data_IF_110883035605
#
_entry.id   IF_110883035605
#
_cell.length_a   1.000
_cell.length_b   1.000
_cell.length_c   1.000
_cell.angle_alpha   90.00
_cell.angle_beta   90.00
_cell.angle_gamma   90.00
#
_symmetry.space_group_name_H-M   'P 1'
#
loop_
_entity.id
_entity.type
_entity.pdbx_description
1 polymer ?
#
# COMPACT_ATOMS: atom_id res chain seq x y z
N UNK A 1 -16.42 3.98 21.87
CA UNK A 1 -15.41 3.68 20.68
C UNK A 1 -15.14 4.46 20.00
N UNK A 2 -13.74 4.35 19.81
CA UNK A 2 -13.39 5.47 18.57
C UNK A 2 -13.19 4.83 17.52
N UNK A 3 -14.03 5.99 16.20
CA UNK A 3 -13.92 5.29 15.19
C UNK A 3 -13.15 4.47 14.07
N UNK A 4 -11.34 5.29 14.74
CA UNK A 4 -10.10 4.43 14.30
C UNK A 4 -9.81 3.22 14.55
N UNK A 5 -10.16 2.97 15.79
CA UNK A 5 -10.80 1.45 15.99
C UNK A 5 -11.54 0.57 15.08
N UNK A 6 -12.42 1.27 14.93
CA UNK A 6 -13.55 0.49 14.50
C UNK A 6 -13.11 0.33 12.70
N UNK A 7 -12.46 1.32 12.53
CA UNK A 7 -12.26 1.46 10.79
C UNK A 7 -11.01 0.49 10.50
N UNK A 8 -10.31 0.64 11.25
CA UNK A 8 -8.53 -0.30 11.51
C UNK A 8 -8.92 -1.94 11.56
N UNK A 9 -10.36 -2.23 12.26
CA UNK A 9 -10.45 -3.62 12.61
C UNK A 9 -11.46 -4.10 11.33
N UNK A 10 -11.49 -2.93 10.40
CA UNK A 10 -12.68 -3.27 9.15
C UNK A 10 -11.32 -3.68 8.33
N UNK A 11 -10.61 -2.81 8.21
CA UNK A 11 -9.51 -2.45 7.00
C UNK A 11 -8.84 -3.87 7.50
N UNK A 12 -8.59 -4.75 8.64
CA UNK A 12 -7.83 -5.69 8.98
C UNK A 12 -8.72 -6.94 8.58
N UNK A 13 -10.00 -7.26 8.36
CA UNK A 13 -10.97 -8.42 8.45
C UNK A 13 -10.60 -8.69 6.78
N UNK A 14 -10.94 -7.56 6.16
CA UNK A 14 -11.06 -7.34 4.73
C UNK A 14 -9.79 -8.04 4.10
N UNK A 15 -8.61 -7.45 4.80
CA UNK A 15 -7.07 -7.32 4.12
C UNK A 15 -6.68 -9.07 4.85
N UNK A 16 -6.98 -9.30 5.60
CA UNK A 16 -6.95 -10.91 5.89
C UNK A 16 -7.65 -11.97 5.11
N UNK A 17 -9.28 -11.22 4.86
CA UNK A 17 -9.69 -12.63 3.80
C UNK A 17 -9.14 -12.24 2.10
N UNK A 18 -8.58 -11.28 1.56
CA UNK A 18 -8.55 -10.75 0.64
C UNK A 18 -6.67 -11.58 0.98
N UNK A 19 -5.93 -11.83 1.53
CA UNK A 19 -4.69 -12.67 1.52
C UNK A 19 -5.01 -13.90 2.17
N UNK A 20 -6.34 -14.81 2.61
CA UNK A 20 -6.42 -15.62 2.43
C UNK A 20 -6.77 -16.56 1.04
N UNK A 21 -7.82 -15.42 0.40
CA UNK A 21 -8.01 -15.92 -0.68
C UNK A 21 -7.18 -15.68 -1.89
N UNK A 22 -6.10 -14.65 -1.77
CA UNK A 22 -5.00 -14.72 -2.58
C UNK A 22 -4.01 -15.97 -2.26
N UNK A 23 -3.67 -16.38 -1.15
CA UNK A 23 -3.03 -17.61 -1.25
C UNK A 23 -4.08 -18.93 -1.59
N UNK A 24 -5.34 -19.01 -1.57
CA UNK A 24 -5.65 -19.77 -1.98
C UNK A 24 -5.46 -19.70 -3.93
N UNK A 25 -5.54 -18.52 -4.44
CA UNK A 25 -5.67 -18.52 -5.63
C UNK A 25 -3.88 -19.09 -5.91
N UNK A 26 -3.00 -18.38 -5.19
CA UNK A 26 -1.76 -18.89 -5.67
C UNK A 26 -1.42 -20.25 -5.65
N UNK A 27 -2.28 -20.97 -4.66
CA UNK A 27 -1.78 -22.66 -4.58
C UNK A 27 -2.56 -23.14 -6.09
N UNK A 28 -3.96 -22.46 -6.34
CA UNK A 28 -4.69 -22.98 -7.34
C UNK A 28 -4.04 -23.23 -8.59
N UNK A 29 -3.65 -21.67 -8.89
CA UNK A 29 -3.17 -21.51 -10.18
C UNK A 29 -1.35 -21.94 -10.26
N UNK A 30 -0.92 -22.02 -8.94
CA UNK A 30 0.95 -21.72 -9.46
C UNK A 30 1.43 -20.46 -9.43
N UNK A 31 0.69 -19.38 -9.68
CA UNK A 31 1.12 -18.17 -10.12
C UNK A 31 1.81 -17.49 -8.83
N UNK A 32 2.86 -17.13 -8.92
CA UNK A 32 3.67 -15.97 -8.01
C UNK A 32 3.20 -14.55 -7.80
N UNK A 33 2.21 -14.46 -8.78
CA UNK A 33 1.69 -12.24 -8.22
C UNK A 33 0.79 -13.03 -6.86
N UNK A 34 0.09 -14.21 -7.04
CA UNK A 34 -1.03 -13.94 -6.10
C UNK A 34 -0.57 -14.38 -4.68
N UNK A 35 0.96 -15.28 -4.71
CA UNK A 35 1.34 -15.22 -3.44
C UNK A 35 2.24 -13.67 -3.32
N UNK A 36 2.69 -13.39 -3.87
CA UNK A 36 3.32 -11.71 -3.40
C UNK A 36 2.26 -10.73 -2.98
N UNK A 37 1.06 -10.89 -4.03
CA UNK A 37 -0.29 -9.99 -2.98
C UNK A 37 -0.90 -10.63 -1.89
N UNK A 38 -0.69 -11.95 -1.80
CA UNK A 38 -1.06 -12.78 -0.36
C UNK A 38 -0.27 -11.79 0.79
N UNK A 39 1.12 -12.23 0.44
CA UNK A 39 1.98 -11.87 1.46
C UNK A 39 1.81 -10.13 1.89
N UNK A 40 2.02 -9.39 1.15
CA UNK A 40 1.74 -7.72 0.98
C UNK A 40 0.20 -7.29 1.90
N UNK A 41 -0.73 -8.11 1.71
CA UNK A 41 -2.26 -8.37 2.08
C UNK A 41 -1.86 -8.57 4.13
N UNK A 42 -1.15 -9.91 3.98
CA UNK A 42 -0.53 -10.23 5.12
C UNK A 42 -0.10 -9.73 6.16
N UNK A 43 1.10 -8.93 5.73
CA UNK A 43 1.97 -7.83 6.46
C UNK A 43 1.34 -6.69 6.63
N UNK A 44 0.78 -6.18 5.74
CA UNK A 44 -0.13 -4.39 5.64
C UNK A 44 -1.58 -5.20 6.70
N UNK A 45 -2.23 -6.06 7.15
CA UNK A 45 -2.91 -6.58 8.31
C UNK A 45 -2.47 -6.60 9.32
N UNK A 46 -0.80 -7.33 9.23
CA UNK A 46 -0.43 -7.55 11.01
C UNK A 46 -0.24 -6.28 11.36
N UNK A 47 0.92 -5.10 10.57
CA UNK A 47 0.91 -4.08 10.98
C UNK A 47 -0.29 -3.53 11.97
N UNK A 48 -1.63 -3.18 11.32
CA UNK A 48 -2.59 -2.71 10.95
C UNK A 48 -3.37 -3.17 12.76
N UNK A 49 -2.97 -4.40 12.98
CA UNK A 49 -3.44 -5.11 13.68
C UNK A 49 -2.49 -5.29 15.15
N UNK A 50 -1.40 -4.97 14.70
CA UNK A 50 -0.49 -4.55 16.29
C UNK A 50 -0.46 -3.24 16.75
N UNK A 51 -1.13 -2.18 15.21
CA UNK A 51 -1.14 -0.49 15.62
C UNK A 51 -2.65 -0.85 16.50
N UNK A 52 -4.06 -1.72 16.50
CA UNK A 52 -4.81 -1.80 16.89
C UNK A 52 -5.13 -2.58 18.39
N UNK A 53 -4.36 -3.13 18.35
CA UNK A 53 -3.84 -4.04 20.00
C UNK A 53 -3.14 -3.01 20.29
N UNK A 54 -2.51 -2.35 20.10
CA UNK A 54 -1.77 -1.55 21.16
C UNK A 54 -2.54 -0.25 21.49
N UNK A 55 -3.44 0.25 20.43
CA UNK A 55 -4.59 1.03 20.94
C UNK A 55 -5.65 0.86 21.64
N UNK A 56 -6.15 -0.14 21.83
CA UNK A 56 -7.09 -0.72 22.43
C UNK A 56 -6.58 -1.64 23.70
N UNK A 57 -4.94 -1.91 24.08
CA UNK A 57 -4.76 -2.49 25.60
C UNK A 57 -4.24 -0.99 26.26
N UNK A 58 -3.32 -0.44 25.86
CA UNK A 58 -2.66 0.54 26.47
C UNK A 58 -3.29 2.08 26.42
N UNK A 59 -4.57 2.51 25.65
CA UNK A 59 -5.06 3.39 25.39
C UNK A 59 -4.58 4.85 25.46
N UNK A 60 -3.10 4.95 24.75
CA UNK A 60 -2.02 5.89 24.79
C UNK A 60 -1.72 5.71 22.87
N UNK A 61 -1.09 6.98 22.23
CA UNK A 61 -0.54 6.93 21.00
C UNK A 61 0.79 6.52 20.79
N UNK A 62 1.62 5.30 20.56
CA UNK A 62 3.25 5.27 20.88
C UNK A 62 4.02 6.42 20.33
N UNK A 63 4.92 6.54 20.81
CA UNK A 63 5.81 7.83 20.40
C UNK A 63 6.50 7.12 19.27
N UNK A 64 6.91 5.63 18.93
CA UNK A 64 7.48 4.93 18.09
C UNK A 64 7.31 3.47 17.90
N UNK A 65 6.38 3.02 16.88
CA UNK A 65 5.89 2.33 16.49
C UNK A 65 6.68 1.00 15.30
N UNK A 66 7.83 0.90 15.69
CA UNK A 66 8.64 0.03 14.68
C UNK A 66 8.17 -1.23 14.33
N UNK A 67 7.59 -1.68 14.86
CA UNK A 67 6.60 -2.60 14.51
C UNK A 67 5.64 -2.90 13.14
N UNK A 68 4.63 -1.99 13.54
CA UNK A 68 3.90 -1.42 12.51
C UNK A 68 4.98 -1.31 11.40
N UNK A 69 5.58 -0.19 11.53
CA UNK A 69 6.02 0.47 10.41
C UNK A 69 6.80 -0.66 9.26
N UNK A 70 7.58 -1.29 10.07
CA UNK A 70 8.29 -2.30 9.51
C UNK A 70 7.01 -3.24 8.54
N UNK A 71 6.38 -3.81 9.42
CA UNK A 71 4.88 -4.60 8.50
C UNK A 71 4.34 -4.13 7.21
N UNK A 72 3.80 -2.55 7.46
CA UNK A 72 3.65 -1.43 6.33
C UNK A 72 4.51 -1.38 4.86
N UNK A 73 5.98 -0.67 5.69
CA UNK A 73 7.12 -1.18 4.53
C UNK A 73 7.17 -2.23 4.43
N UNK A 74 7.01 -3.72 4.61
CA UNK A 74 7.22 -4.99 4.03
C UNK A 74 5.72 -5.02 3.12
N UNK A 75 4.82 -4.45 3.00
CA UNK A 75 3.78 -4.85 2.14
C UNK A 75 4.04 -3.81 0.98
N UNK A 76 4.61 -2.82 1.23
CA UNK A 76 4.80 -2.03 0.12
C UNK A 76 6.21 -2.54 -1.05
N UNK A 77 7.15 -3.23 -0.19
CA UNK A 77 8.43 -4.17 -1.05
C UNK A 77 7.71 -4.89 -1.23
N UNK A 78 6.38 -5.50 -1.00
CA UNK A 78 5.63 -7.06 -1.74
C UNK A 78 5.28 -6.26 -3.07
N UNK A 79 4.37 -4.82 -2.49
CA UNK A 79 3.83 -4.13 -4.09
C UNK A 79 4.52 -3.60 -5.20
N UNK A 80 6.35 -3.25 -4.55
CA UNK A 80 6.93 -2.91 -5.37
C UNK A 80 7.76 -4.70 -6.05
N UNK A 81 7.71 -5.62 -5.49
CA UNK A 81 8.05 -6.56 -6.19
C UNK A 81 6.97 -7.04 -7.25
N UNK A 82 5.75 -7.38 -7.18
CA UNK A 82 5.01 -7.33 -7.46
C UNK A 82 4.61 -6.06 -9.44
N UNK A 83 5.39 -5.35 -9.04
CA UNK A 83 5.38 -4.28 -9.97
C UNK A 83 7.13 -4.36 -10.78
N UNK A 84 7.59 -5.11 -10.00
CA UNK A 84 8.93 -5.46 -10.93
C UNK A 84 8.69 -6.78 -11.54
N UNK A 85 8.36 -8.10 -10.58
CA UNK A 85 7.50 -9.34 -11.85
C UNK A 85 6.93 -8.69 -13.20
N UNK A 86 5.98 -7.91 -12.85
CA UNK A 86 5.11 -7.58 -14.29
C UNK A 86 5.62 -6.60 -15.10
N UNK A 87 6.97 -6.47 -14.18
CA UNK A 87 7.82 -5.53 -16.01
C UNK A 87 9.11 -6.29 -16.41
N UNK A 88 8.92 -7.52 -16.04
CA UNK A 88 10.32 -8.07 -15.79
C UNK A 88 10.69 -8.39 -17.44
N UNK A 89 10.13 -8.70 -18.26
CA UNK A 89 10.28 -8.88 -19.58
C UNK A 89 10.34 -7.51 -20.71
N UNK A 90 10.01 -6.09 -20.13
CA UNK A 90 10.36 -4.86 -20.43
C UNK A 90 11.74 -4.21 -20.55
N UNK A 91 12.05 -3.94 -21.32
CA UNK A 91 13.64 -2.76 -21.45
C UNK A 91 12.97 -2.16 -20.92
N UNK A 92 12.81 -1.59 -19.63
CA UNK A 92 12.83 -0.05 -19.21
C UNK A 92 13.70 0.67 -19.54
N UNK A 93 13.50 1.64 -20.39
CA UNK A 93 14.14 2.97 -20.54
C UNK A 93 14.05 4.24 -19.86
N UNK A 94 14.76 4.66 -19.56
CA UNK A 94 15.06 6.28 -18.80
C UNK A 94 13.66 6.68 -19.19
N UNK A 95 12.18 7.63 -18.79
CA UNK A 95 11.32 7.83 -18.76
C UNK A 95 10.94 9.05 -17.81
N UNK A 96 11.06 11.10 -18.35
CA UNK A 96 11.23 11.91 -17.97
C UNK A 96 9.86 11.86 -16.90
N UNK A 97 9.04 12.08 -17.59
CA UNK A 97 7.69 12.22 -16.68
C UNK A 97 6.95 11.25 -15.27
N UNK A 98 7.18 9.66 -15.73
CA UNK A 98 7.28 8.89 -14.68
C UNK A 98 8.67 9.53 -13.22
N UNK A 99 9.59 9.15 -14.01
CA UNK A 99 10.54 10.02 -13.34
C UNK A 99 10.36 11.03 -11.92
N UNK A 100 9.91 12.18 -12.81
CA UNK A 100 10.00 13.26 -11.92
C UNK A 100 8.47 13.18 -11.08
N UNK A 101 7.54 12.12 -11.45
CA UNK A 101 5.80 11.83 -11.14
C UNK A 101 6.80 10.88 -9.58
N UNK A 102 7.88 10.15 -9.92
CA UNK A 102 8.21 9.19 -8.49
C UNK A 102 8.81 9.97 -7.48
N UNK A 103 10.12 10.78 -8.50
CA UNK A 103 10.59 11.82 -7.58
C UNK A 103 9.62 12.59 -6.83
N UNK A 104 8.63 13.19 -6.87
CA UNK A 104 7.51 13.71 -6.52
C UNK A 104 6.44 13.28 -5.20
N UNK A 105 6.66 11.83 -5.77
CA UNK A 105 5.95 11.14 -4.48
C UNK A 105 7.17 11.11 -3.12
N UNK A 106 8.19 10.32 -3.92
CA UNK A 106 9.50 10.26 -2.75
C UNK A 106 9.30 11.76 -1.82
N UNK A 107 9.48 12.69 -2.57
CA UNK A 107 9.87 14.05 -2.03
C UNK A 107 8.74 14.44 -1.08
N UNK A 108 7.00 13.99 -1.42
CA UNK A 108 5.83 14.06 -0.34
C UNK A 108 6.18 13.18 0.87
N UNK A 109 6.48 12.10 0.67
CA UNK A 109 6.87 10.75 1.73
C UNK A 109 7.64 11.69 2.48
N UNK A 110 8.36 12.03 2.33
CA UNK A 110 9.84 12.65 3.33
C UNK A 110 9.16 13.83 4.27
N UNK A 111 8.14 14.97 3.19
CA UNK A 111 7.79 16.04 4.18
C UNK A 111 6.73 15.23 5.68
N UNK A 112 6.27 14.71 4.98
CA UNK A 112 5.09 13.92 5.95
C UNK A 112 5.50 13.24 6.40
N UNK A 113 6.94 13.24 6.63
CA UNK A 113 7.25 12.10 7.81
C UNK A 113 6.71 10.78 7.81
N UNK A 114 6.49 10.03 6.65
CA UNK A 114 6.08 8.55 6.85
C UNK A 114 6.68 7.87 7.20
N UNK A 115 6.34 6.81 8.43
CA UNK A 115 6.43 5.66 9.43
C UNK A 115 7.59 6.52 10.57
N UNK A 116 7.41 8.37 10.81
CA UNK A 116 8.05 8.30 11.90
C UNK A 116 9.46 9.00 11.65
N UNK A 117 9.70 9.71 12.92
CA UNK A 117 10.90 10.20 12.83
C UNK A 117 12.64 9.64 12.22
N UNK A 118 12.21 7.91 12.33
CA UNK A 118 12.78 7.62 11.64
C UNK A 118 13.57 8.02 10.79
N UNK A 119 14.40 8.29 10.22
CA UNK A 119 15.19 8.87 8.75
C UNK A 119 15.56 7.58 8.08
N UNK A 120 15.66 6.10 8.32
CA UNK A 120 15.95 4.90 7.80
C UNK A 120 14.68 4.37 7.20
N UNK A 121 13.40 4.61 7.66
CA UNK A 121 12.30 4.03 7.33
C UNK A 121 11.55 5.35 6.53
N UNK A 122 11.83 6.27 6.64
CA UNK A 122 11.22 7.24 5.92
C UNK A 122 12.00 7.32 4.37
N UNK A 123 13.28 7.04 4.12
CA UNK A 123 14.02 6.90 3.21
C UNK A 123 13.97 5.59 2.39
N UNK A 124 13.90 4.74 3.52
CA UNK A 124 13.19 3.14 2.17
C UNK A 124 11.71 3.76 1.89
N UNK A 125 10.90 4.09 2.62
CA UNK A 125 9.68 4.15 2.58
C UNK A 125 9.96 5.27 1.07
N UNK A 126 10.25 6.36 1.19
CA UNK A 126 10.35 7.17 0.14
C UNK A 126 10.80 6.71 -0.90
N UNK A 127 11.78 5.82 -1.19
CA UNK A 127 12.41 5.26 -2.37
C UNK A 127 11.42 4.00 -2.86
N UNK A 128 11.05 3.45 -1.85
CA UNK A 128 9.80 2.48 -2.73
C UNK A 128 8.70 2.69 -3.08
N UNK A 129 7.94 3.48 -2.63
CA UNK A 129 6.57 4.58 -2.81
C UNK A 129 7.08 5.16 -4.64
N UNK A 130 8.43 6.15 -4.33
CA UNK A 130 8.82 6.46 -5.72
C UNK A 130 9.22 5.39 -6.67
N UNK A 131 9.62 4.50 -6.51
CA UNK A 131 9.89 3.37 -7.60
C UNK A 131 8.57 2.72 -8.17
N UNK A 132 7.59 2.16 -7.19
CA UNK A 132 6.18 1.32 -7.58
C UNK A 132 5.40 2.86 -8.54
N UNK A 133 5.78 4.04 -8.11
CA UNK A 133 5.05 5.00 -8.55
C UNK A 133 5.52 5.25 -10.05
N UNK A 134 6.95 5.32 -10.46
CA UNK A 134 7.74 5.26 -11.96
C UNK A 134 7.34 3.97 -12.58
N UNK A 135 7.29 2.84 -11.95
CA UNK A 135 7.24 1.67 -12.41
C UNK A 135 5.39 1.61 -12.89
N UNK A 136 4.56 2.30 -11.97
CA UNK A 136 3.55 2.32 -12.46
C UNK A 136 2.95 3.36 -13.58
N UNK A 137 3.38 4.42 -13.76
CA UNK A 137 3.29 5.68 -14.54
C UNK A 137 4.40 5.13 -15.65
N UNK A 138 5.00 4.78 -15.87
CA UNK A 138 5.84 4.46 -17.08
C UNK A 138 5.06 3.42 -18.31
N UNK A 139 4.46 2.17 -17.17
CA UNK A 139 3.32 1.41 -17.65
C UNK A 139 2.46 2.03 -18.71
N UNK A 140 1.61 2.98 -17.74
CA UNK A 140 0.80 3.27 -17.85
C UNK A 140 1.12 4.29 -19.34
N UNK A 141 1.67 5.14 -19.25
CA UNK A 141 2.31 6.12 -20.68
C UNK A 141 3.01 5.25 -21.44
N UNK A 142 3.28 4.01 -21.01
CA UNK A 142 3.51 2.77 -22.38
C UNK A 142 2.38 2.18 -23.60
N UNK A 143 1.34 2.28 -22.56
CA UNK A 143 -0.20 1.72 -22.84
C UNK A 143 -0.10 0.24 -22.72
N UNK A 144 0.70 -0.29 -22.07
CA UNK A 144 0.95 -1.90 -21.90
C UNK A 144 -0.27 -2.27 -21.52
N UNK A 145 -0.95 -3.67 -21.41
CA UNK A 145 -1.57 -4.04 -20.67
C UNK A 145 -1.87 -4.47 -19.56
N UNK A 146 -3.49 -4.33 -19.17
CA UNK A 146 -3.33 -4.53 -17.53
C UNK A 146 -3.26 -3.12 -16.76
N UNK A 147 -3.81 -1.79 -17.31
CA UNK A 147 -3.43 -0.72 -17.22
C UNK A 147 -3.95 -0.25 -15.62
N UNK A 148 -5.07 -1.15 -15.79
CA UNK A 148 -6.18 -1.01 -14.11
C UNK A 148 -5.19 -1.20 -13.05
N UNK A 149 -4.38 -2.18 -13.17
CA UNK A 149 -3.21 -2.78 -12.13
C UNK A 149 -2.38 -2.00 -11.46
N UNK A 150 -2.37 -1.17 -13.36
CA UNK A 150 -0.72 -0.07 -12.61
C UNK A 150 -1.59 1.46 -12.02
N UNK A 151 -2.67 1.13 -12.47
CA UNK A 151 -3.62 3.10 -11.82
C UNK A 151 -3.66 2.60 -10.53
N UNK A 152 -4.28 1.33 -10.37
CA UNK A 152 -4.30 1.23 -8.66
C UNK A 152 -3.50 1.03 -8.02
N UNK A 153 -1.86 0.53 -8.52
CA UNK A 153 -1.00 0.37 -7.06
C UNK A 153 -0.06 2.03 -7.57
N UNK A 154 -0.30 2.92 -8.52
CA UNK A 154 -0.34 4.21 -8.62
C UNK A 154 -1.40 5.02 -7.66
N UNK A 155 -2.54 4.86 -7.81
CA UNK A 155 -3.20 5.20 -6.71
C UNK A 155 -3.22 4.93 -5.58
N UNK A 156 -2.73 3.39 -4.39
CA UNK A 156 -2.10 3.57 -3.30
C UNK A 156 -1.25 4.16 -2.63
N UNK A 157 -0.16 4.17 -3.66
CA UNK A 157 0.98 5.02 -3.22
C UNK A 157 0.80 6.65 -2.68
N UNK A 158 -0.43 7.16 -4.01
CA UNK A 158 -1.04 8.60 -3.77
C UNK A 158 -1.87 8.61 -2.32
N UNK A 159 -2.21 7.67 -2.44
CA UNK A 159 -3.81 7.96 -1.01
C UNK A 159 -2.74 6.92 0.10
N UNK A 160 -2.04 6.66 0.35
CA UNK A 160 -1.07 6.27 1.33
C UNK A 160 -0.04 7.75 1.76
N UNK A 161 0.27 8.39 1.20
CA UNK A 161 1.09 9.35 0.88
C UNK A 161 -0.09 10.78 1.35
N UNK A 162 -1.12 10.81 1.17
CA UNK A 162 -2.66 11.24 1.51
C UNK A 162 -3.03 11.15 2.83
N UNK A 163 -2.68 10.15 3.20
CA UNK A 163 -3.17 9.54 3.99
C UNK A 163 -2.72 10.03 5.64
N UNK A 164 -1.32 10.35 5.64
CA UNK A 164 -0.39 10.75 6.53
C UNK A 164 -0.36 12.46 6.04
N UNK A 165 -0.89 12.93 4.97
CA UNK A 165 -1.05 14.37 4.76
C UNK A 165 -2.22 14.69 5.52
N UNK A 166 -3.11 13.98 5.64
CA UNK A 166 -4.96 14.22 5.73
C UNK A 166 -4.47 14.29 7.34
N UNK A 167 -3.76 13.43 7.92
CA UNK A 167 -3.69 13.17 9.46
C UNK A 167 -2.82 14.51 10.09
N UNK A 168 -2.26 14.95 9.88
CA UNK A 168 -2.11 16.38 10.36
C UNK A 168 -2.81 17.58 10.15
N UNK A 169 -3.56 17.32 9.83
CA UNK A 169 -4.89 18.58 10.22
C UNK A 169 -5.81 17.91 11.24
N UNK A 170 -6.06 16.83 11.55
CA UNK A 170 -6.75 16.06 12.58
C UNK A 170 -6.49 15.46 13.52
N UNK A 171 -7.10 16.35 14.73
CA UNK A 171 -6.48 15.59 15.85
C UNK A 171 -7.46 15.06 17.07
N UNK A 172 -8.71 14.68 16.14
CA UNK A 172 -9.56 14.15 17.05
C UNK A 172 -10.21 12.52 15.62
N UNK A 173 -10.41 11.77 16.64
CA UNK A 173 -10.71 10.40 15.60
C UNK A 173 -11.71 9.66 16.06
N UNK A 174 -12.75 10.10 16.77
CA UNK A 174 -14.00 10.06 17.58
C UNK A 174 -14.86 9.77 16.43
N UNK A 175 -15.17 10.75 15.43
CA UNK A 175 -16.05 11.04 14.26
C UNK A 175 -15.66 10.61 12.65
N UNK A 176 -16.61 10.31 12.04
CA UNK A 176 -15.94 10.41 10.43
C UNK A 176 -15.30 11.24 10.14
N UNK A 177 -14.53 11.51 9.59
CA UNK A 177 -13.22 12.82 9.19
C UNK A 177 -12.93 12.29 7.54
N UNK A 178 -12.16 13.35 7.34
CA UNK A 178 -11.59 12.85 5.59
C UNK A 178 -10.04 11.95 5.67
N UNK A 179 -9.54 11.66 6.73
CA UNK A 179 -8.57 11.01 7.36
C UNK A 179 -9.50 9.02 6.82
N UNK A 180 -10.24 9.29 7.89
CA UNK A 180 -11.14 7.48 7.53
C UNK A 180 -11.38 7.79 5.99
N UNK A 181 -12.07 8.28 4.86
CA UNK A 181 -12.31 8.15 3.92
C UNK A 181 -11.07 7.81 2.85
N UNK A 182 -10.62 8.46 3.57
CA UNK A 182 -8.92 7.99 2.72
C UNK A 182 -8.29 6.95 2.65
N UNK A 183 -8.53 6.51 4.48
CA UNK A 183 -7.88 4.97 5.11
C UNK A 183 -9.41 4.24 4.49
N UNK A 184 -9.92 4.19 3.90
CA UNK A 184 -11.38 3.51 3.46
C UNK A 184 -10.92 3.46 1.58
N UNK A 185 -10.73 4.57 1.70
CA UNK A 185 -10.31 4.21 0.09
C UNK A 185 -8.97 3.24 -0.21
N UNK A 186 -7.83 3.91 0.44
CA UNK A 186 -7.11 2.69 0.38
C UNK A 186 -7.09 1.64 0.62
N UNK A 187 -7.58 1.39 1.63
CA UNK A 187 -8.21 -0.46 2.16
C UNK A 187 -9.34 -0.63 0.57
N UNK A 188 -9.95 0.06 -0.04
CA UNK A 188 -10.57 -0.83 -1.02
C UNK A 188 -9.65 -1.12 -2.70
N UNK A 189 -8.66 0.28 -3.05
CA UNK A 189 -7.88 0.23 -3.75
C UNK A 189 -7.03 -0.88 -3.06
N UNK A 190 -6.49 -1.33 -2.02
CA UNK A 190 -5.45 -2.67 -1.58
C UNK A 190 -6.76 -3.79 -2.21
N UNK A 191 -7.62 -4.26 -2.08
CA UNK A 191 -8.58 -5.22 -2.17
C UNK A 191 -8.69 -5.42 -3.79
N UNK A 192 -8.87 -4.36 -4.47
CA UNK A 192 -9.17 -4.19 -5.85
C UNK A 192 -7.91 -4.66 -6.76
N UNK A 193 -6.49 -4.80 -6.20
CA UNK A 193 -5.37 -5.16 -6.27
C UNK A 193 -5.89 -6.77 -7.06
N UNK A 194 -6.22 -7.71 -5.75
CA UNK A 194 -6.61 -9.02 -6.20
C UNK A 194 -7.50 -9.37 -7.56
N UNK A 195 -8.66 -8.73 -7.84
CA UNK A 195 -9.57 -9.40 -8.68
C UNK A 195 -9.08 -8.68 -10.25
N UNK A 196 -7.99 -7.63 -9.81
CA UNK A 196 -7.06 -7.26 -10.88
C UNK A 196 -6.08 -8.28 -11.84
N UNK A 197 -5.35 -8.56 -10.69
CA UNK A 197 -3.97 -9.60 -10.60
C UNK A 197 -4.79 -10.95 -11.58
N UNK A 198 -5.99 -11.25 -10.97
CA UNK A 198 -6.67 -11.85 -11.56
C UNK A 198 -6.93 -12.32 -12.86
N UNK A 199 -8.12 -11.09 -13.09
CA UNK A 199 -7.78 -11.13 -14.99
C UNK A 199 -6.77 -10.52 -15.58
N UNK A 200 -5.69 -10.75 -14.79
CA UNK A 200 -4.34 -11.13 -15.90
C UNK A 200 -3.71 -12.33 -16.27
N UNK A 201 -4.22 -13.10 -15.08
CA UNK A 201 -3.50 -14.48 -15.02
C UNK A 201 -4.62 -15.11 -16.17
N UNK A 202 -5.91 -14.78 -15.63
CA UNK A 202 -6.85 -15.25 -16.85
C UNK A 202 -7.37 -14.60 -17.70
N UNK A 203 -6.24 -14.16 -19.05
CA UNK A 203 -7.31 -13.50 -20.01
C UNK A 203 -8.16 -13.90 -20.57
N UNK A 204 -9.63 -13.49 -20.75
CA UNK A 204 -10.80 -13.51 -21.25
C UNK A 204 -10.32 -13.64 -22.73
#
# INVERSE_FOLDING_TARGET
MNFEVIDNCFQILVLWCAALTATGLSIRYRERRFLILALAYACFSMGTLYWVLYLAILGMFPQVFYVAEISWLAAYFFYLSLQVLRSEHLSIHFAPLPALLGCLVAVAAVINNIFGPSPLMLALFAVTAGAIAYLSLFRLQHRLPFRQTDAVLFLCVVLQVALYAVSSFFSDYTHFNLYFAVDITLTCAFVALLPLTFREVKPS
#
